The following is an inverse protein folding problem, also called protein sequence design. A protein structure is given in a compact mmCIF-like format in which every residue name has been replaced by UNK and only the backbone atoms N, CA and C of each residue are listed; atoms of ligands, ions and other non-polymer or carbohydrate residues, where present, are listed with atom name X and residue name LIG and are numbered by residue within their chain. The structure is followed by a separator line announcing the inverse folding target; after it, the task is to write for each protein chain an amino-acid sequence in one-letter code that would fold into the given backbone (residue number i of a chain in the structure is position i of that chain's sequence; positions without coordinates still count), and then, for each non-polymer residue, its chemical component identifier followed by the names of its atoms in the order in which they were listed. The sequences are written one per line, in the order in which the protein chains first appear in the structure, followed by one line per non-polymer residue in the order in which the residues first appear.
data_IF_605422418477
#
_entry.id   IF_605422418477
#
_cell.length_a   1.000
_cell.length_b   1.000
_cell.length_c   1.000
_cell.angle_alpha   90.00
_cell.angle_beta   90.00
_cell.angle_gamma   90.00
#
_symmetry.space_group_name_H-M   'P 1'
#
loop_
_entity.id
_entity.type
_entity.pdbx_description
1 polymer ?
#
# COMPACT_ATOMS: atom_id res chain seq x y z
N UNK A 1 6.19 15.10 -15.51
CA UNK A 1 6.07 13.75 -14.32
C UNK A 1 5.67 13.76 -13.29
N UNK A 2 4.77 14.66 -13.20
CA UNK A 2 3.72 14.45 -11.46
C UNK A 2 2.57 13.69 -11.26
N UNK A 3 2.70 12.89 -12.36
CA UNK A 3 1.87 11.76 -11.68
C UNK A 3 1.96 10.26 -10.82
N UNK A 4 3.19 10.24 -11.36
CA UNK A 4 4.06 9.11 -10.70
C UNK A 4 4.11 9.36 -8.84
N UNK A 5 4.28 10.85 -8.62
CA UNK A 5 4.30 10.92 -6.89
C UNK A 5 2.94 10.82 -6.27
N UNK A 6 1.61 11.42 -7.62
CA UNK A 6 -0.16 11.28 -7.15
C UNK A 6 -0.34 9.59 -6.92
N UNK A 7 0.77 8.71 -7.47
CA UNK A 7 0.15 7.68 -7.67
C UNK A 7 0.64 6.70 -6.73
N UNK A 8 1.96 7.25 -6.27
CA UNK A 8 2.56 6.52 -4.76
C UNK A 8 1.62 7.17 -3.77
N UNK A 9 1.43 8.07 -3.91
CA UNK A 9 0.81 8.58 -2.22
C UNK A 9 -0.97 8.03 -2.53
N UNK A 10 -1.47 7.48 -3.40
CA UNK A 10 -2.88 6.76 -3.42
C UNK A 10 -2.45 5.37 -3.32
N UNK A 11 -1.53 4.47 -3.68
CA UNK A 11 -1.18 3.20 -3.52
C UNK A 11 -0.79 3.17 -1.61
N UNK A 12 -0.26 4.42 -1.11
CA UNK A 12 0.06 4.16 0.32
C UNK A 12 -1.60 4.28 1.06
N UNK A 13 -1.94 5.74 0.96
CA UNK A 13 -3.62 5.46 1.31
C UNK A 13 -4.18 4.54 0.85
N UNK A 14 -4.62 3.70 -0.18
CA UNK A 14 -5.26 2.19 -0.05
C UNK A 14 -4.71 1.07 0.68
N UNK A 15 -3.08 1.08 1.07
CA UNK A 15 -2.74 -0.10 2.04
C UNK A 15 -2.94 0.19 3.06
N UNK A 16 -3.09 1.42 4.03
CA UNK A 16 -3.80 2.02 5.27
C UNK A 16 -5.30 1.64 5.33
N UNK A 17 -6.00 2.17 4.41
CA UNK A 17 -7.28 1.81 4.24
C UNK A 17 -7.43 0.20 4.50
N UNK A 18 -7.12 -0.61 3.44
CA UNK A 18 -7.01 -2.22 3.59
C UNK A 18 -6.62 -2.99 4.99
N UNK A 19 -5.26 -2.12 5.44
CA UNK A 19 -4.64 -2.55 6.19
C UNK A 19 -5.92 -2.82 7.54
N UNK A 20 -6.44 -1.14 7.86
CA UNK A 20 -7.30 -0.99 8.80
C UNK A 20 -8.35 -1.82 8.71
N UNK A 21 -9.03 -1.66 7.44
CA UNK A 21 -10.22 -3.04 7.42
C UNK A 21 -10.05 -4.24 7.64
N UNK A 22 -8.76 -5.09 7.52
CA UNK A 22 -8.12 -6.31 7.59
C UNK A 22 -8.13 -6.42 9.10
N UNK A 23 -7.77 -5.81 10.23
CA UNK A 23 -7.70 -5.84 11.68
C UNK A 23 -9.52 -5.69 12.11
N UNK A 24 -10.32 -4.47 11.62
CA UNK A 24 -11.43 -5.07 11.65
C UNK A 24 -12.18 -6.41 11.43
N UNK A 25 -11.84 -6.70 10.42
CA UNK A 25 -12.66 -7.90 10.03
C UNK A 25 -11.96 -9.55 11.14
N UNK A 26 -10.88 -8.93 11.35
CA UNK A 26 -9.95 -9.94 12.13
C UNK A 26 -10.96 -10.28 13.79
N UNK A 27 -10.97 -8.60 14.37
CA UNK A 27 -12.10 -8.01 15.61
C UNK A 27 -13.53 -9.03 15.23
N UNK A 28 -13.79 -9.17 13.74
CA UNK A 28 -15.17 -9.61 13.11
C UNK A 28 -15.20 -11.13 13.64
N UNK A 29 -14.16 -11.49 13.59
CA UNK A 29 -13.76 -13.36 13.19
C UNK A 29 -14.28 -13.90 11.89
N UNK A 30 -13.69 -12.90 11.13
CA UNK A 30 -14.00 -13.14 9.13
C UNK A 30 -12.39 -13.51 9.39
N UNK A 31 -11.68 -14.44 9.34
CA UNK A 31 -10.60 -14.81 9.19
C UNK A 31 -10.11 -15.01 8.03
N UNK A 32 -10.71 -15.53 6.99
CA UNK A 32 -10.26 -15.55 5.74
C UNK A 32 -10.54 -14.43 4.75
N UNK A 33 -11.82 -13.23 5.18
CA UNK A 33 -11.47 -12.11 4.94
C UNK A 33 -10.56 -11.28 5.40
N UNK A 34 -10.14 -11.20 6.79
CA UNK A 34 -8.86 -10.69 6.94
C UNK A 34 -7.17 -10.94 6.57
N UNK A 35 -7.58 -12.32 5.73
CA UNK A 35 -6.07 -12.81 5.25
C UNK A 35 -6.22 -12.78 4.09
N UNK A 36 -7.03 -12.47 3.51
CA UNK A 36 -7.27 -11.86 1.88
C UNK A 36 -6.47 -10.37 2.06
N UNK A 37 -7.38 -9.49 2.79
CA UNK A 37 -7.04 -8.19 2.31
C UNK A 37 -6.08 -8.19 3.43
N UNK A 38 -5.08 -8.22 4.09
CA UNK A 38 -3.90 -8.82 4.31
C UNK A 38 -2.76 -8.79 3.42
N UNK A 39 -2.93 -9.60 2.94
CA UNK A 39 -2.27 -10.01 1.56
C UNK A 39 -2.10 -8.64 0.64
N UNK A 40 -3.18 -8.64 -0.09
CA UNK A 40 -3.91 -7.21 -0.60
C UNK A 40 -2.89 -5.80 0.18
N UNK A 41 -3.31 -5.84 1.40
CA UNK A 41 -2.02 -4.72 2.14
C UNK A 41 -0.31 -4.73 1.45
N UNK A 42 -0.52 -6.00 1.94
CA UNK A 42 1.08 -6.48 2.13
C UNK A 42 1.73 -6.09 0.41
N UNK A 43 0.87 -6.44 -0.70
CA UNK A 43 1.60 -6.95 -1.91
C UNK A 43 1.23 -4.71 -2.46
N UNK A 44 0.19 -4.21 -2.02
CA UNK A 44 0.26 -2.77 -2.11
C UNK A 44 1.51 -1.99 -1.39
N UNK A 45 1.56 -2.33 -0.29
CA UNK A 45 2.53 -1.53 0.36
C UNK A 45 4.56 -1.71 0.12
N UNK A 46 4.82 -3.33 -0.86
CA UNK A 46 5.50 -3.62 -1.13
C UNK A 46 5.77 -2.41 -2.50
N UNK A 47 5.02 -2.56 -3.56
CA UNK A 47 4.70 -1.40 -4.67
C UNK A 47 4.93 -0.37 -4.29
N UNK A 48 4.48 0.19 -3.13
CA UNK A 48 4.77 1.64 -2.83
C UNK A 48 6.17 1.85 -2.51
N UNK A 49 6.77 0.89 -1.63
CA UNK A 49 8.01 0.92 -1.63
C UNK A 49 9.24 1.03 -2.46
N UNK A 50 8.60 0.05 -3.55
CA UNK A 50 9.43 -0.07 -5.26
C UNK A 50 9.38 0.86 -5.77
N UNK A 51 8.37 1.62 -6.10
CA UNK A 51 7.83 3.06 -6.63
C UNK A 51 8.76 3.84 -5.96
N UNK A 52 8.96 4.06 -4.33
CA UNK A 52 9.28 5.27 -3.62
C UNK A 52 10.67 5.06 -4.14
N UNK A 53 11.87 4.08 -3.83
CA UNK A 53 12.77 3.60 -4.62
C UNK A 53 13.11 4.25 -5.68
N UNK A 54 12.27 4.13 -7.01
CA UNK A 54 12.60 4.87 -8.09
C UNK A 54 12.40 6.44 -8.38
N UNK A 55 11.27 6.87 -7.66
CA UNK A 55 11.16 7.99 -7.49
C UNK A 55 12.41 8.54 -6.78
N UNK A 56 12.91 8.34 -5.23
CA UNK A 56 13.87 9.14 -4.63
C UNK A 56 15.49 8.52 -5.76
N UNK A 57 15.39 8.08 -6.36
CA UNK A 57 16.61 7.60 -7.53
C UNK A 57 16.83 8.96 -8.68
N UNK A 58 15.64 9.23 -8.93
CA UNK A 58 15.35 10.23 -10.17
C UNK A 58 15.60 11.58 -9.33
N UNK A 59 15.05 11.97 -7.83
CA UNK A 59 15.25 13.25 -7.11
C UNK A 59 16.99 13.02 -7.10
N UNK A 60 17.53 11.83 -6.81
CA UNK A 60 18.87 12.33 -6.23
C UNK A 60 19.83 12.20 -7.80
N UNK A 61 19.72 12.33 -8.94
CA UNK A 61 20.33 12.53 -10.26
C UNK A 61 19.87 13.65 -10.66
N UNK A 62 18.85 14.63 -10.45
CA UNK A 62 18.56 16.32 -10.92
C UNK A 62 19.75 16.95 -9.70
#
# INVERSE_FOLDING_TARGET
MRFQPAMIAVNVIFALLTGFWAIQNVVRGEYAMAALLGVICFINAFISVRRYKIARLYENRQ
#
